data_IF_780411725424
#
_entry.id   IF_780411725424
#
_cell.length_a   1.000
_cell.length_b   1.000
_cell.length_c   1.000
_cell.angle_alpha   90.00
_cell.angle_beta   90.00
_cell.angle_gamma   90.00
#
_symmetry.space_group_name_H-M   'P 1'
#
loop_
_entity.id
_entity.type
_entity.pdbx_description
1 polymer ?
#
# COMPACT_ATOMS: atom_id res chain seq x y z
N UNK A 1 14.97 33.46 -3.22
CA UNK A 1 16.32 33.96 -3.87
C UNK A 1 16.48 34.68 -3.10
N UNK A 2 16.22 35.36 -2.68
CA UNK A 2 17.01 36.22 -1.68
C UNK A 2 17.50 36.09 -0.09
N UNK A 3 16.64 35.22 0.04
CA UNK A 3 17.01 34.30 1.18
C UNK A 3 18.31 33.76 1.20
N UNK A 4 18.34 32.71 -0.32
CA UNK A 4 19.41 31.61 -0.36
C UNK A 4 20.72 32.92 -0.83
N UNK A 5 20.67 34.15 -0.92
CA UNK A 5 21.86 34.89 -1.23
C UNK A 5 22.33 34.93 0.01
N UNK A 6 21.40 35.51 1.29
CA UNK A 6 21.76 36.17 2.59
C UNK A 6 22.19 34.82 3.53
N UNK A 7 21.70 33.48 3.73
CA UNK A 7 21.79 32.38 4.89
C UNK A 7 22.67 31.35 3.55
N UNK A 8 22.29 31.31 2.10
CA UNK A 8 22.72 29.73 1.51
C UNK A 8 24.03 29.75 1.76
N UNK A 9 24.24 28.12 1.91
CA UNK A 9 25.56 27.55 2.27
C UNK A 9 25.58 26.99 1.15
N UNK A 10 27.13 26.90 0.58
CA UNK A 10 27.86 26.00 -0.70
C UNK A 10 27.13 24.24 -0.59
N UNK A 11 26.18 23.91 -1.67
CA UNK A 11 26.17 22.35 -1.74
C UNK A 11 27.61 21.91 -1.30
N UNK A 12 27.23 20.77 -0.55
CA UNK A 12 28.24 19.48 -0.08
C UNK A 12 28.21 18.82 -1.81
N UNK A 13 29.76 18.55 -2.66
CA UNK A 13 30.32 17.77 -3.50
C UNK A 13 28.71 16.49 -3.60
N UNK A 14 28.49 16.40 -4.50
CA UNK A 14 27.54 14.74 -4.47
C UNK A 14 29.37 13.53 -5.05
N UNK A 15 29.06 12.48 -4.02
CA UNK A 15 29.76 11.69 -4.48
C UNK A 15 29.52 11.45 -5.92
N UNK A 16 30.65 10.55 -7.06
CA UNK A 16 30.70 10.55 -8.13
C UNK A 16 29.38 9.11 -8.25
N UNK A 17 28.62 8.92 -8.53
CA UNK A 17 27.91 8.09 -9.56
C UNK A 17 28.66 6.64 -9.40
N UNK A 18 28.73 5.32 -9.17
CA UNK A 18 29.08 4.14 -9.86
C UNK A 18 29.06 4.07 -11.00
N UNK A 19 29.76 3.95 -11.85
CA UNK A 19 29.54 3.69 -13.27
C UNK A 19 29.22 1.67 -13.83
N UNK A 20 27.75 1.75 -13.46
CA UNK A 20 27.54 0.44 -13.75
C UNK A 20 27.31 -0.07 -14.78
N UNK A 21 27.45 0.36 -16.23
CA UNK A 21 27.60 0.02 -17.03
C UNK A 21 27.90 -1.60 -17.89
N UNK A 22 29.27 -1.56 -17.32
CA UNK A 22 29.76 -3.41 -17.67
C UNK A 22 28.70 -4.06 -17.28
N UNK A 23 28.48 -3.61 -15.90
CA UNK A 23 27.55 -4.78 -15.15
C UNK A 23 26.02 -4.87 -15.90
N UNK A 24 25.46 -4.02 -16.21
CA UNK A 24 23.91 -3.89 -17.05
C UNK A 24 24.50 -4.42 -18.57
N UNK A 25 25.24 -4.36 -19.64
CA UNK A 25 26.05 -4.72 -20.52
C UNK A 25 25.96 -6.60 -20.50
N UNK A 26 26.68 -6.78 -19.39
CA UNK A 26 26.60 -8.72 -18.72
C UNK A 26 25.85 -8.90 -18.31
N UNK A 27 24.62 -8.52 -17.84
CA UNK A 27 23.58 -9.10 -17.00
C UNK A 27 22.94 -9.32 -18.60
N UNK A 28 22.19 -8.35 -19.47
CA UNK A 28 21.98 -7.85 -20.32
C UNK A 28 22.15 -9.49 -21.58
N UNK A 29 23.65 -9.44 -22.03
CA UNK A 29 23.97 -10.31 -22.48
C UNK A 29 23.76 -11.56 -21.91
N UNK A 30 23.99 -12.37 -20.65
CA UNK A 30 24.52 -13.40 -20.54
C UNK A 30 23.17 -14.27 -19.70
N UNK A 31 22.39 -13.17 -18.74
CA UNK A 31 21.14 -13.30 -18.11
C UNK A 31 20.23 -12.70 -18.50
N UNK A 32 19.42 -12.40 -20.04
CA UNK A 32 18.46 -12.01 -20.21
C UNK A 32 17.34 -12.74 -20.33
N UNK A 33 16.96 -14.24 -20.39
CA UNK A 33 16.10 -15.19 -20.17
C UNK A 33 15.83 -14.91 -18.89
N UNK A 34 16.97 -15.90 -17.97
CA UNK A 34 16.68 -15.68 -16.59
C UNK A 34 15.99 -14.94 -15.67
N UNK A 35 16.30 -13.22 -16.00
CA UNK A 35 15.94 -11.83 -15.87
C UNK A 35 14.42 -11.69 -16.37
N UNK A 36 14.10 -12.05 -17.59
CA UNK A 36 12.58 -11.83 -18.09
C UNK A 36 11.86 -13.18 -17.54
N UNK A 37 12.13 -14.31 -16.94
CA UNK A 37 11.70 -15.40 -16.20
C UNK A 37 11.37 -15.07 -14.74
N UNK A 38 12.61 -14.37 -14.63
CA UNK A 38 11.92 -13.62 -12.95
C UNK A 38 11.38 -12.54 -12.65
N UNK A 39 11.13 -11.81 -13.83
CA UNK A 39 10.39 -10.86 -13.86
C UNK A 39 8.64 -11.01 -14.10
N UNK A 40 8.66 -12.39 -14.89
CA UNK A 40 7.43 -13.08 -15.44
C UNK A 40 7.05 -13.18 -13.82
N UNK A 41 7.49 -13.76 -12.87
CA UNK A 41 7.43 -14.21 -11.33
C UNK A 41 7.34 -12.87 -10.62
N UNK A 42 7.93 -12.13 -10.81
CA UNK A 42 7.62 -10.74 -9.97
C UNK A 42 6.42 -10.25 -9.72
N UNK A 43 5.52 -10.32 -10.99
CA UNK A 43 4.01 -10.03 -10.95
C UNK A 43 3.04 -10.94 -10.36
N UNK A 44 3.48 -12.09 -9.73
CA UNK A 44 2.91 -13.07 -8.90
C UNK A 44 3.25 -12.71 -7.37
N UNK A 45 2.49 -12.53 -6.44
CA UNK A 45 2.97 -11.41 -5.24
C UNK A 45 3.68 -12.46 -4.29
N UNK A 46 3.48 -14.38 -4.41
CA UNK A 46 4.19 -14.68 -3.61
C UNK A 46 5.54 -15.08 -3.77
N UNK A 47 6.28 -14.99 -4.76
CA UNK A 47 7.10 -15.66 -5.01
C UNK A 47 8.02 -14.19 -5.84
N UNK A 48 7.84 -13.41 -6.14
CA UNK A 48 8.78 -12.48 -7.14
C UNK A 48 9.93 -12.18 -6.70
N UNK A 49 9.75 -11.79 -5.25
CA UNK A 49 10.82 -11.30 -4.60
C UNK A 49 12.34 -11.94 -4.41
N UNK A 50 11.89 -13.19 -4.04
CA UNK A 50 12.50 -14.55 -3.79
C UNK A 50 13.25 -14.78 -5.25
N UNK A 51 13.20 -15.13 -6.39
CA UNK A 51 13.16 -15.36 -7.89
C UNK A 51 14.43 -14.16 -8.19
N UNK A 52 14.04 -13.13 -8.01
CA UNK A 52 15.28 -11.85 -8.06
C UNK A 52 16.35 -11.75 -7.13
N UNK A 53 15.82 -12.06 -6.10
CA UNK A 53 17.16 -12.51 -5.14
C UNK A 53 17.89 -13.41 -5.31
N UNK A 54 17.37 -14.89 -5.88
CA UNK A 54 18.32 -15.91 -5.77
C UNK A 54 19.23 -15.56 -7.45
N UNK A 55 18.63 -14.80 -8.17
CA UNK A 55 19.22 -14.57 -9.74
C UNK A 55 19.98 -13.32 -9.13
N UNK A 56 19.76 -12.73 -8.49
CA UNK A 56 21.24 -12.07 -7.87
C UNK A 56 22.58 -12.34 -7.27
N UNK A 57 22.15 -13.49 -6.66
CA UNK A 57 23.17 -14.20 -6.44
C UNK A 57 23.84 -15.02 -6.94
N UNK A 58 22.68 -15.85 -7.66
CA UNK A 58 23.66 -16.56 -9.26
C UNK A 58 24.99 -15.72 -9.69
N UNK A 59 24.05 -14.56 -10.24
CA UNK A 59 24.82 -13.76 -11.29
C UNK A 59 26.04 -12.92 -10.19
N UNK A 60 25.66 -12.92 -8.95
CA UNK A 60 27.32 -12.82 -8.20
C UNK A 60 28.26 -13.37 -7.71
N UNK A 61 28.04 -14.70 -8.07
CA UNK A 61 28.75 -16.20 -8.12
C UNK A 61 29.92 -15.84 -9.29
N UNK A 62 28.83 -16.10 -10.38
CA UNK A 62 29.49 -15.80 -12.02
C UNK A 62 30.12 -14.82 -11.98
N UNK A 63 30.11 -14.00 -11.57
CA UNK A 63 31.31 -12.73 -11.68
C UNK A 63 32.09 -12.52 -10.68
N UNK A 64 32.27 -13.39 -9.60
CA UNK A 64 33.37 -13.76 -9.13
C UNK A 64 33.22 -12.57 -7.91
N UNK A 65 31.78 -12.52 -7.34
CA UNK A 65 32.04 -11.44 -6.09
C UNK A 65 32.45 -9.90 -6.67
N UNK A 66 32.99 -9.49 -7.90
CA UNK A 66 32.95 -8.35 -8.46
C UNK A 66 32.58 -7.32 -8.28
N UNK A 67 31.20 -7.52 -8.51
CA UNK A 67 29.79 -6.87 -8.06
C UNK A 67 29.26 -7.03 -6.67
N UNK A 68 28.92 -5.99 -6.08
CA UNK A 68 27.92 -6.24 -4.74
C UNK A 68 26.32 -6.55 -4.97
N UNK A 69 25.88 -7.44 -4.62
CA UNK A 69 24.24 -8.21 -4.32
C UNK A 69 23.07 -6.88 -5.04
N UNK A 70 23.48 -5.31 -3.83
CA UNK A 70 22.76 -4.42 -4.30
C UNK A 70 22.98 -3.82 -5.37
N UNK A 71 23.85 -3.78 -5.96
CA UNK A 71 24.64 -3.04 -7.45
C UNK A 71 23.47 -4.06 -8.56
N UNK A 72 23.45 -5.70 -8.54
CA UNK A 72 22.96 -6.48 -9.62
C UNK A 72 21.39 -5.86 -9.10
N UNK A 73 21.31 -5.97 -8.15
CA UNK A 73 19.80 -6.48 -7.54
C UNK A 73 18.78 -4.25 -8.01
N UNK A 74 19.89 -3.60 -7.61
CA UNK A 74 19.58 -2.14 -8.52
C UNK A 74 19.50 -2.12 -10.03
N UNK A 75 20.14 -2.96 -11.06
CA UNK A 75 20.17 -3.18 -11.80
C UNK A 75 19.06 -4.05 -12.66
N UNK A 76 19.10 -5.18 -12.09
CA UNK A 76 17.30 -6.12 -12.36
C UNK A 76 16.87 -5.24 -12.45
N UNK A 77 16.13 -4.24 -10.70
CA UNK A 77 14.67 -3.64 -11.02
C UNK A 77 14.57 -2.55 -11.83
N UNK A 78 16.10 -1.78 -12.28
CA UNK A 78 16.12 -0.75 -13.42
C UNK A 78 15.47 -1.57 -14.85
N UNK A 79 15.77 -2.87 -15.11
CA UNK A 79 15.65 -3.43 -16.07
C UNK A 79 14.00 -4.16 -16.14
N UNK A 80 13.57 -4.08 -14.81
CA UNK A 80 11.95 -4.90 -14.50
C UNK A 80 11.14 -3.39 -14.97
N UNK A 81 11.38 -2.22 -14.59
CA UNK A 81 11.16 -0.88 -14.89
C UNK A 81 10.81 -0.34 -15.90
N UNK A 82 11.97 -0.78 -16.92
CA UNK A 82 12.04 -0.55 -17.88
C UNK A 82 11.25 -1.31 -18.78
N UNK A 83 11.34 -2.58 -18.82
CA UNK A 83 10.20 -3.65 -19.36
C UNK A 83 9.08 -3.49 -19.28
N UNK A 84 8.12 -3.07 -17.86
CA UNK A 84 6.99 -2.54 -17.45
C UNK A 84 6.60 -1.12 -18.47
N UNK A 85 7.60 -0.41 -18.33
CA UNK A 85 6.76 0.60 -19.25
C UNK A 85 7.31 0.87 -20.89
N UNK A 86 7.93 -0.27 -21.30
CA UNK A 86 7.38 -0.38 -22.68
C UNK A 86 6.48 -1.40 -22.86
N UNK A 87 6.08 -2.09 -21.85
CA UNK A 87 4.87 -3.24 -22.02
C UNK A 87 3.57 -2.46 -22.00
N UNK A 88 3.30 -1.25 -21.24
CA UNK A 88 2.19 -0.47 -21.08
C UNK A 88 2.43 0.02 -22.18
N UNK A 89 3.21 1.23 -22.94
CA UNK A 89 3.44 2.09 -24.14
C UNK A 89 3.36 1.30 -24.82
N UNK A 90 3.89 0.02 -25.36
CA UNK A 90 3.83 -0.26 -26.80
C UNK A 90 2.69 -0.93 -27.06
N UNK A 91 2.49 -1.82 -25.66
CA UNK A 91 0.88 -3.00 -26.01
C UNK A 91 0.28 -3.00 -25.11
N UNK A 92 0.04 -1.64 -24.82
CA UNK A 92 -1.63 -1.30 -23.79
C UNK A 92 -2.02 -2.27 -22.69
N UNK A 93 -0.73 -3.22 -22.84
CA UNK A 93 -0.96 -3.92 -21.40
C UNK A 93 -0.31 -3.83 -19.77
N UNK A 94 -1.18 -3.58 -18.93
CA UNK A 94 -0.24 -3.33 -17.39
C UNK A 94 -0.01 -4.39 -16.95
N UNK A 95 1.23 -4.94 -15.63
CA UNK A 95 1.56 -5.78 -15.41
C UNK A 95 1.31 -6.84 -14.94
N UNK A 96 -0.55 -6.83 -14.77
CA UNK A 96 -1.07 -8.10 -14.36
C UNK A 96 -2.12 -8.45 -15.66
N UNK A 97 -1.44 -7.56 -16.81
CA UNK A 97 -2.52 -8.06 -18.05
C UNK A 97 -3.59 -7.46 -18.50
N UNK A 98 -4.01 -6.38 -17.38
CA UNK A 98 -5.47 -5.94 -17.60
C UNK A 98 -5.19 -4.52 -18.70
N UNK A 99 -6.36 -4.17 -19.71
CA UNK A 99 -6.10 -3.19 -20.38
C UNK A 99 -6.06 -1.87 -19.46
N UNK A 100 -5.86 -0.29 -19.76
CA UNK A 100 -5.86 0.90 -19.18
C UNK A 100 -6.98 1.06 -18.19
N UNK A 101 -8.26 0.73 -19.35
CA UNK A 101 -9.75 1.16 -18.76
C UNK A 101 -10.21 -0.06 -17.52
N UNK A 102 -9.33 -1.38 -17.39
CA UNK A 102 -10.00 -2.52 -16.78
C UNK A 102 -9.70 -2.21 -15.52
N UNK A 103 -10.82 -2.47 -14.86
CA UNK A 103 -10.77 -2.84 -13.08
C UNK A 103 -10.78 -4.30 -12.90
N UNK A 104 -10.03 -4.85 -11.93
CA UNK A 104 -9.79 -5.40 -11.20
C UNK A 104 -11.36 -5.54 -10.28
N UNK A 105 -11.70 -7.12 -10.68
CA UNK A 105 -12.74 -8.03 -10.14
C UNK A 105 -12.94 -7.52 -8.87
N UNK A 106 -14.32 -7.27 -8.67
CA UNK A 106 -15.08 -6.26 -7.24
C UNK A 106 -15.77 -7.65 -6.68
N UNK A 107 -15.45 -8.30 -5.34
CA UNK A 107 -16.16 -8.73 -4.00
C UNK A 107 -16.31 -8.46 -3.23
N UNK A 108 -17.31 -8.56 -3.12
CA UNK A 108 -18.29 -7.52 -1.63
C UNK A 108 -19.06 -9.28 -0.84
N UNK A 109 -18.97 -8.64 0.26
CA UNK A 109 -20.03 -9.37 1.24
C UNK A 109 -20.59 -8.61 2.30
N UNK A 110 -21.82 -8.53 2.87
CA UNK A 110 -21.97 -7.92 4.62
C UNK A 110 -22.60 -9.15 5.29
N UNK A 111 -22.75 -8.24 6.62
CA UNK A 111 -23.54 -9.01 7.51
C UNK A 111 -22.19 -10.70 7.67
N UNK A 112 -20.88 -10.84 7.48
CA UNK A 112 -20.05 -11.59 7.69
C UNK A 112 -19.93 -11.97 9.28
N UNK A 113 -20.12 -10.74 9.91
CA UNK A 113 -19.98 -11.29 11.25
C UNK A 113 -21.51 -11.34 12.45
N UNK A 114 -21.76 -12.18 12.48
CA UNK A 114 -23.06 -12.64 13.22
C UNK A 114 -23.37 -11.35 14.66
N UNK A 115 -21.90 -11.18 15.33
CA UNK A 115 -22.67 -10.72 16.31
C UNK A 115 -21.53 -9.00 16.76
N UNK A 116 -21.79 -8.41 15.79
CA UNK A 116 -21.33 -7.03 15.54
C UNK A 116 -22.43 -6.75 14.61
N UNK A 117 -22.71 -5.10 14.86
CA UNK A 117 -23.33 -4.36 14.54
C UNK A 117 -23.59 -4.15 12.93
N UNK A 118 -22.52 -4.17 12.20
CA UNK A 118 -22.24 -4.19 10.90
C UNK A 118 -21.30 -4.77 10.69
N UNK A 119 -20.53 -5.42 9.38
CA UNK A 119 -19.31 -5.86 9.18
C UNK A 119 -19.70 -5.89 7.30
N UNK A 120 -18.67 -5.78 7.02
CA UNK A 120 -18.31 -5.72 5.31
C UNK A 120 -16.94 -6.67 5.03
N UNK A 121 -17.02 -7.41 4.18
CA UNK A 121 -15.86 -7.82 3.38
C UNK A 121 -15.76 -7.06 2.19
N UNK A 122 -14.76 -6.21 1.76
CA UNK A 122 -14.40 -5.67 0.17
C UNK A 122 -13.14 -6.04 -0.52
N UNK A 123 -13.83 -6.90 -1.51
CA UNK A 123 -12.25 -7.42 -2.10
C UNK A 123 -12.22 -6.78 -3.72
N UNK A 124 -11.37 -6.33 -4.07
CA UNK A 124 -10.93 -6.35 -5.30
C UNK A 124 -9.27 -6.24 -5.67
N UNK A 125 -9.89 -7.94 -6.55
CA UNK A 125 -8.59 -8.38 -6.89
C UNK A 125 -7.63 -9.14 -5.68
N UNK A 126 -6.35 -8.84 -4.93
CA UNK A 126 -5.95 -9.42 -4.19
C UNK A 126 -6.24 -8.36 -2.98
N UNK A 127 -6.26 -6.94 -2.94
CA UNK A 127 -6.43 -6.43 -2.16
C UNK A 127 -7.84 -6.68 -1.31
N UNK A 128 -7.78 -6.85 0.24
CA UNK A 128 -9.05 -7.55 0.87
C UNK A 128 -9.03 -6.15 1.71
N UNK A 129 -9.99 -6.24 2.22
CA UNK A 129 -10.50 -5.10 3.88
C UNK A 129 -11.45 -5.55 4.34
N UNK A 130 -11.36 -6.09 5.76
CA UNK A 130 -12.71 -6.70 6.36
C UNK A 130 -12.88 -5.33 7.29
N UNK A 131 -13.94 -4.59 7.83
CA UNK A 131 -14.45 -3.39 7.76
C UNK A 131 -15.83 -3.93 8.91
N UNK A 132 -15.71 -3.19 9.95
CA UNK A 132 -16.76 -3.61 10.89
C UNK A 132 -17.34 -2.51 11.58
N UNK A 133 -18.61 -2.49 11.71
CA UNK A 133 -19.64 -0.94 12.63
C UNK A 133 -19.53 -1.61 13.77
N UNK A 134 -19.51 -0.38 14.60
CA UNK A 134 -19.80 -1.27 16.00
C UNK A 134 -20.48 0.87 16.68
N UNK A 135 -22.32 0.40 17.33
CA UNK A 135 -22.49 1.10 18.03
C UNK A 135 -22.69 1.22 19.05
N UNK A 136 -22.56 2.42 19.54
CA UNK A 136 -22.24 2.63 21.15
C UNK A 136 -23.19 3.80 21.52
N UNK A 137 -23.18 3.91 22.97
CA UNK A 137 -23.81 5.46 23.78
C UNK A 137 -23.42 6.70 23.38
N UNK A 138 -23.76 7.70 23.19
CA UNK A 138 -22.87 8.92 23.43
C UNK A 138 -22.37 9.20 24.12
N UNK A 139 -22.39 8.57 25.32
CA UNK A 139 -21.14 8.40 26.42
C UNK A 139 -19.96 8.10 26.04
N UNK A 140 -19.82 7.53 24.85
CA UNK A 140 -18.32 6.77 24.62
C UNK A 140 -17.68 7.62 23.10
N UNK A 141 -18.25 8.47 22.48
CA UNK A 141 -17.43 9.76 21.81
C UNK A 141 -16.38 9.79 22.45
N UNK A 142 -15.65 10.13 21.36
CA UNK A 142 -14.23 9.98 21.86
C UNK A 142 -13.72 11.50 22.01
N UNK A 143 -13.17 11.58 23.17
CA UNK A 143 -13.01 13.23 23.80
C UNK A 143 -11.47 13.21 23.00
N UNK A 144 -11.77 14.95 22.46
CA UNK A 144 -9.95 15.02 21.97
C UNK A 144 -10.06 16.18 22.69
N UNK A 145 -8.83 16.05 23.20
CA UNK A 145 -8.41 17.67 24.73
C UNK A 145 -6.89 17.80 23.70
N UNK A 146 -7.47 18.84 23.43
CA UNK A 146 -5.99 20.30 22.86
C UNK A 146 -5.84 21.46 23.52
N UNK A 147 -4.78 22.00 23.22
CA UNK A 147 -4.41 23.39 24.07
C UNK A 147 -5.34 24.28 24.01
N UNK A 148 -6.34 24.21 22.44
CA UNK A 148 -7.73 25.08 22.34
C UNK A 148 -8.74 24.76 22.93
N UNK A 149 -8.98 23.80 23.31
CA UNK A 149 -10.34 23.25 24.29
C UNK A 149 -10.13 22.19 24.02
N UNK A 150 -11.96 21.45 24.46
CA UNK A 150 -11.85 20.03 24.12
C UNK A 150 -12.70 19.65 22.78
N UNK A 151 -13.28 18.87 22.10
CA UNK A 151 -13.55 18.25 21.34
C UNK A 151 -14.46 17.16 21.33
N UNK A 152 -15.48 16.65 21.48
CA UNK A 152 -16.04 15.25 20.98
C UNK A 152 -16.73 14.93 19.42
N UNK A 153 -16.18 13.71 19.75
CA UNK A 153 -15.92 12.83 18.18
C UNK A 153 -16.80 12.13 18.23
N UNK A 154 -18.19 12.01 17.66
CA UNK A 154 -18.66 10.92 17.53
C UNK A 154 -18.84 9.72 16.57
N UNK A 155 -18.43 10.05 15.61
CA UNK A 155 -18.20 9.04 14.33
C UNK A 155 -16.46 8.99 14.23
N UNK A 156 -15.92 7.56 14.19
CA UNK A 156 -14.45 7.34 14.60
C UNK A 156 -14.10 6.15 13.48
N UNK A 157 -12.93 6.36 12.45
CA UNK A 157 -12.94 5.37 12.18
C UNK A 157 -11.34 4.88 12.18
N UNK A 158 -11.39 3.36 12.65
CA UNK A 158 -9.71 3.00 12.89
C UNK A 158 -9.20 2.03 11.42
N UNK A 159 -8.02 2.36 10.69
CA UNK A 159 -7.19 1.61 9.89
C UNK A 159 -6.22 0.67 10.61
N UNK A 160 -6.21 -0.22 10.70
CA UNK A 160 -5.02 -1.30 10.81
C UNK A 160 -4.12 -1.93 9.27
N UNK A 161 -3.17 -1.76 9.14
CA UNK A 161 -2.52 -2.65 7.93
C UNK A 161 -1.45 -3.21 8.49
N UNK A 162 -1.47 -4.57 9.24
CA UNK A 162 -0.68 -5.06 9.65
C UNK A 162 0.44 -6.12 8.46
N UNK A 163 1.77 -6.14 8.78
CA UNK A 163 2.97 -6.31 7.84
C UNK A 163 2.32 -7.60 7.52
N UNK A 164 1.62 -8.89 7.50
CA UNK A 164 1.35 -10.07 6.73
C UNK A 164 0.28 -9.33 5.48
N UNK A 165 -0.61 -8.10 5.86
CA UNK A 165 -1.08 -7.93 5.15
C UNK A 165 -0.34 -7.75 3.33
N UNK A 166 0.66 -7.59 3.56
CA UNK A 166 1.75 -7.64 2.61
C UNK A 166 2.85 -7.90 2.17
N UNK A 167 2.71 -9.34 3.14
CA UNK A 167 3.23 -10.97 2.73
C UNK A 167 5.07 -10.67 3.73
N UNK A 168 4.90 -9.44 4.46
CA UNK A 168 6.01 -8.94 5.31
C UNK A 168 5.86 -9.01 6.86
N UNK A 169 7.15 -9.74 7.13
CA UNK A 169 7.28 -9.63 9.20
C UNK A 169 7.57 -8.38 9.81
N UNK A 170 7.13 -7.85 10.43
CA UNK A 170 7.40 -6.69 10.75
C UNK A 170 6.58 -6.26 12.43
N UNK A 171 6.97 -5.02 12.90
CA UNK A 171 6.14 -4.96 14.45
C UNK A 171 4.98 -4.87 14.57
N UNK A 172 4.70 -4.84 15.15
CA UNK A 172 2.71 -5.03 15.53
C UNK A 172 2.64 -4.31 16.67
N UNK A 173 2.44 -3.38 16.73
CA UNK A 173 1.56 -2.36 17.84
C UNK A 173 0.97 -1.07 17.70
N UNK A 174 1.46 0.10 18.18
CA UNK A 174 0.88 1.50 17.60
C UNK A 174 0.94 1.57 16.42
N UNK A 175 -0.25 2.18 15.93
CA UNK A 175 -0.71 2.91 14.85
C UNK A 175 0.65 3.53 14.04
N UNK A 176 1.09 3.02 12.45
CA UNK A 176 1.64 3.74 11.95
C UNK A 176 1.16 4.94 11.51
N UNK A 177 2.15 6.23 11.37
CA UNK A 177 1.56 7.38 10.18
C UNK A 177 0.80 7.21 9.09
N UNK A 178 1.08 6.08 8.54
CA UNK A 178 0.40 5.47 7.08
C UNK A 178 -1.05 5.08 8.02
N UNK A 179 -0.97 4.38 8.43
CA UNK A 179 -2.39 4.02 9.39
C UNK A 179 -3.02 4.84 9.83
N UNK A 180 -2.61 5.88 10.36
CA UNK A 180 -3.06 7.20 10.83
C UNK A 180 -3.87 8.30 9.55
N UNK A 181 -3.19 8.24 8.56
CA UNK A 181 -3.51 9.08 7.40
C UNK A 181 -4.64 8.35 6.45
N UNK A 182 -4.22 6.70 6.75
CA UNK A 182 -5.24 6.27 5.80
C UNK A 182 -6.69 6.67 6.55
N UNK A 183 -6.86 5.71 7.98
CA UNK A 183 -7.92 5.97 8.59
C UNK A 183 -8.93 7.50 8.35
N UNK A 184 -8.00 8.52 8.99
CA UNK A 184 -8.44 10.01 8.72
C UNK A 184 -8.86 10.17 7.27
N UNK A 185 -8.87 9.35 5.92
CA UNK A 185 -9.12 9.89 4.62
C UNK A 185 -10.49 9.00 4.63
N UNK A 186 -10.53 7.59 4.63
CA UNK A 186 -11.66 6.87 4.83
C UNK A 186 -12.78 7.77 5.81
N UNK A 187 -12.66 8.04 7.31
CA UNK A 187 -13.19 9.07 7.91
C UNK A 187 -13.57 9.86 7.33
N UNK A 188 -12.72 11.07 6.74
CA UNK A 188 -13.74 12.27 5.93
C UNK A 188 -14.23 12.08 4.68
N UNK A 189 -13.99 10.66 4.29
CA UNK A 189 -14.97 10.38 2.74
C UNK A 189 -16.86 10.07 3.40
N UNK A 190 -16.71 9.81 4.35
CA UNK A 190 -17.88 9.71 4.95
C UNK A 190 -18.58 10.16 5.63
N UNK A 191 -18.30 11.09 6.63
CA UNK A 191 -18.20 12.15 7.20
C UNK A 191 -19.77 12.85 6.93
N UNK A 192 -19.45 13.25 5.34
CA UNK A 192 -20.63 14.21 5.18
C UNK A 192 -22.04 13.52 4.70
N UNK A 193 -22.06 12.20 5.07
CA UNK A 193 -23.11 11.23 4.98
C UNK A 193 -23.56 10.98 6.28
N UNK A 194 -22.76 10.59 7.01
CA UNK A 194 -22.82 10.39 8.50
C UNK A 194 -24.34 11.05 8.91
N UNK A 195 -25.38 10.20 9.54
CA UNK A 195 -27.10 10.79 9.77
C UNK A 195 -26.56 11.79 11.32
N UNK A 196 -27.07 13.23 11.41
CA UNK A 196 -26.93 14.25 12.40
C UNK A 196 -27.55 13.00 13.70
N UNK A 197 -26.96 13.71 15.03
CA UNK A 197 -27.09 12.83 16.08
C UNK A 197 -28.76 12.90 16.70
N UNK A 198 -29.06 13.95 15.90
CA UNK A 198 -31.00 13.95 16.17
C UNK A 198 -31.88 12.74 15.72
N UNK A 199 -31.31 12.23 14.17
CA UNK A 199 -31.49 11.66 13.54
C UNK A 199 -31.03 10.15 13.94
N UNK A 200 -29.54 10.09 14.73
CA UNK A 200 -29.07 8.48 14.79
C UNK A 200 -28.21 8.94 16.27
N UNK A 201 -28.81 8.64 17.24
CA UNK A 201 -28.08 9.34 18.23
C UNK A 201 -27.18 8.08 19.25
N UNK A 202 -25.98 7.55 18.13
CA UNK A 202 -25.45 6.16 18.93
C UNK A 202 -23.81 7.11 18.29
N UNK A 203 -22.79 6.81 18.98
CA UNK A 203 -21.77 6.79 18.26
C UNK A 203 -21.16 5.51 17.58
N UNK A 204 -20.59 5.91 16.33
CA UNK A 204 -19.82 4.75 15.56
C UNK A 204 -18.80 5.26 15.21
N UNK A 205 -18.16 3.57 15.40
CA UNK A 205 -16.93 3.27 14.96
C UNK A 205 -16.52 2.34 14.27
N UNK A 206 -15.83 2.52 13.40
CA UNK A 206 -15.26 2.01 12.17
C UNK A 206 -14.25 0.81 12.43
N UNK A 207 -13.74 0.06 12.35
CA UNK A 207 -12.45 -0.28 12.16
C UNK A 207 -12.62 -1.62 11.25
N UNK A 208 -11.43 -1.13 9.84
CA UNK A 208 -11.09 -1.50 8.67
C UNK A 208 -9.80 -2.00 9.21
N UNK A 209 -9.78 -3.33 8.90
CA UNK A 209 -8.68 -3.99 8.68
C UNK A 209 -8.07 -4.85 7.54
N UNK A 210 -6.73 -4.50 7.11
CA UNK A 210 -6.26 -4.88 6.01
C UNK A 210 -5.71 -6.36 6.08
N UNK A 211 -6.36 -7.42 4.92
CA UNK A 211 -6.54 -8.94 5.46
C UNK A 211 -5.39 -8.91 4.26
N UNK A 212 -5.96 -8.36 3.11
CA UNK A 212 -4.09 -8.82 2.21
C UNK A 212 -4.27 -7.14 1.69
N UNK A 213 -2.96 -6.61 0.86
CA UNK A 213 -2.66 -5.68 0.04
C UNK A 213 -2.15 -5.92 -1.12
N UNK A 214 -2.77 -4.90 -2.37
CA UNK A 214 -2.27 -4.87 -3.59
C UNK A 214 -2.51 -3.70 -4.57
N UNK A 215 -2.16 -2.40 -3.05
CA UNK A 215 -2.46 -0.86 -3.93
C UNK A 215 -3.82 -0.30 -3.14
N UNK A 216 -4.10 0.80 -2.92
CA UNK A 216 -5.21 1.59 -2.84
C UNK A 216 -6.30 0.77 -1.71
N UNK A 217 -5.60 0.43 -0.68
CA UNK A 217 -6.36 0.03 0.75
C UNK A 217 -7.13 0.96 1.73
N UNK A 218 -6.34 2.34 1.31
CA UNK A 218 -7.74 3.27 2.07
C UNK A 218 -9.09 3.29 1.42
N UNK A 219 -8.70 3.34 -0.04
CA UNK A 219 -10.55 3.09 -1.30
C UNK A 219 -11.58 1.64 -0.57
N UNK A 220 -10.61 1.01 -0.80
CA UNK A 220 -10.63 -0.21 -0.10
C UNK A 220 -11.82 -0.29 0.86
N UNK A 221 -10.93 0.38 1.94
CA UNK A 221 -11.61 0.63 3.61
C UNK A 221 -13.02 1.79 3.52
N UNK A 222 -13.01 2.57 2.68
CA UNK A 222 -14.08 3.33 2.73
C UNK A 222 -15.02 2.63 1.58
N UNK A 223 -14.70 1.94 0.88
CA UNK A 223 -16.19 0.99 0.45
C UNK A 223 -16.25 0.14 1.41
N UNK A 224 -15.61 -0.53 1.86
CA UNK A 224 -16.36 -1.19 3.22
C UNK A 224 -16.59 -0.57 4.18
N UNK A 225 -16.29 0.67 4.59
CA UNK A 225 -16.77 0.91 5.80
C UNK A 225 -18.27 1.65 5.17
N UNK A 226 -18.69 2.06 3.98
CA UNK A 226 -19.89 2.21 3.40
C UNK A 226 -20.80 1.28 3.84
N UNK A 227 -20.46 -0.23 3.36
CA UNK A 227 -20.88 -1.29 2.74
C UNK A 227 -21.33 -1.94 4.85
N UNK A 228 -20.31 -1.89 5.59
CA UNK A 228 -20.77 -1.41 7.04
C UNK A 228 -22.25 -1.33 8.12
N UNK A 229 -21.58 0.38 7.22
CA UNK A 229 -22.62 1.23 7.57
C UNK A 229 -24.06 0.73 7.32
N UNK A 230 -24.27 0.51 6.31
CA UNK A 230 -25.41 -0.45 5.42
C UNK A 230 -25.97 -1.38 6.02
N UNK A 231 -25.05 -2.54 6.34
CA UNK A 231 -25.43 -3.33 7.31
C UNK A 231 -25.94 -3.41 8.80
N UNK A 232 -25.52 -2.13 9.42
CA UNK A 232 -25.69 -2.08 10.47
C UNK A 232 -27.17 -1.34 11.02
#
# INVERSE_FOLDING_TARGET
EELVKEVGKTKAPVPPEKDLKELEEKIVKDFKKEAEAAFQKKTEKEYGDTELATLAQTISTTYEQKFTTPDIMGILDGMFKKKLRDDILKNGKRVDGRKADEIRALTMEVGILPRTHGSAMFKRGQTQVLTIATLASPELNQLIESPTGEESKRYIHHYSMPPYSVGETGRVGTPSRREIGHGALAERALLSVIPTEAEFPYTIRLASDVMSSNGSTSMASTCGSTLALMDA
#
